data_IF_626871132813
#
_entry.id   IF_626871132813
#
_cell.length_a   1.000
_cell.length_b   1.000
_cell.length_c   1.000
_cell.angle_alpha   90.00
_cell.angle_beta   90.00
_cell.angle_gamma   90.00
#
_symmetry.space_group_name_H-M   'P 1'
#
loop_
_entity.id
_entity.type
_entity.pdbx_description
1 polymer ?
#
# COMPACT_ATOMS: atom_id res chain seq x y z
N UNK A 1 -11.53 11.68 -20.56
CA UNK A 1 -10.29 10.81 -19.62
C UNK A 1 -10.36 9.15 -19.80
N UNK A 2 -9.60 9.02 -20.72
CA UNK A 2 -9.83 7.37 -20.54
C UNK A 2 -9.09 6.87 -19.42
N UNK A 3 -9.23 6.19 -18.48
CA UNK A 3 -8.83 5.67 -17.41
C UNK A 3 -8.09 4.38 -18.24
N UNK A 4 -7.04 4.46 -18.81
CA UNK A 4 -6.30 3.24 -19.31
C UNK A 4 -6.38 2.32 -18.70
N UNK A 5 -7.54 1.14 -18.64
CA UNK A 5 -7.62 -0.15 -17.89
C UNK A 5 -6.56 -0.92 -18.84
N UNK A 6 -5.14 -0.90 -18.25
CA UNK A 6 -4.02 -1.65 -18.67
C UNK A 6 -5.05 -3.39 -18.71
N UNK A 7 -4.70 -3.57 -19.91
CA UNK A 7 -5.80 -5.34 -19.71
C UNK A 7 -6.52 -5.75 -18.76
N UNK A 8 -7.25 -4.83 -19.25
CA UNK A 8 -8.90 -5.23 -18.15
C UNK A 8 -8.81 -4.68 -16.62
N UNK A 9 -7.69 -4.00 -16.24
CA UNK A 9 -7.51 -3.56 -14.26
C UNK A 9 -8.27 -2.66 -14.10
N UNK A 10 -8.95 -2.37 -13.30
CA UNK A 10 -9.76 -1.30 -12.86
C UNK A 10 -8.88 -0.20 -12.38
N UNK A 11 -7.78 -0.23 -11.73
CA UNK A 11 -6.92 0.62 -10.65
C UNK A 11 -5.54 -0.60 -10.69
N UNK A 12 -4.88 -0.25 -9.47
CA UNK A 12 -3.69 -0.59 -8.93
C UNK A 12 -3.74 -0.24 -7.04
N UNK A 13 -3.81 -1.64 -6.79
CA UNK A 13 -3.72 -1.85 -4.79
C UNK A 13 -1.85 -1.67 -5.15
N UNK A 14 -1.52 -1.04 -4.15
CA UNK A 14 0.15 -0.92 -4.19
C UNK A 14 -0.30 -1.57 -2.50
N UNK A 15 0.63 -2.56 -1.72
CA UNK A 15 0.47 -3.10 -0.79
C UNK A 15 1.75 -2.94 -0.02
N UNK A 16 2.20 -2.37 1.19
CA UNK A 16 3.33 -1.91 1.57
C UNK A 16 4.36 -1.26 1.05
N UNK A 17 3.78 0.04 0.43
CA UNK A 17 4.47 1.41 -0.16
C UNK A 17 3.74 2.10 -0.46
N UNK A 18 4.31 3.69 0.31
CA UNK A 18 5.56 3.80 0.74
C UNK A 18 6.05 3.00 2.04
N UNK A 19 7.06 2.84 2.48
CA UNK A 19 7.66 2.61 3.25
C UNK A 19 8.19 3.93 4.00
N UNK A 20 8.90 4.84 3.20
CA UNK A 20 9.92 5.98 3.70
C UNK A 20 9.10 7.09 2.73
N UNK A 21 9.42 8.22 3.37
CA UNK A 21 8.81 9.31 2.53
C UNK A 21 8.63 9.59 1.85
N UNK A 22 10.76 9.61 1.24
CA UNK A 22 11.09 9.91 0.03
C UNK A 22 10.27 9.04 -1.39
N UNK A 23 10.21 8.07 -0.61
CA UNK A 23 9.23 6.64 -1.61
C UNK A 23 8.20 7.32 -2.02
N UNK A 24 7.08 7.63 -1.65
CA UNK A 24 6.73 8.37 -2.01
C UNK A 24 6.41 9.76 -2.48
N UNK A 25 7.72 10.77 -2.51
CA UNK A 25 7.58 11.60 -3.04
C UNK A 25 8.17 11.20 -4.67
N UNK A 26 9.43 10.29 -4.58
CA UNK A 26 9.32 9.99 -6.10
C UNK A 26 8.10 9.16 -6.96
N UNK A 27 7.90 8.57 -6.14
CA UNK A 27 6.57 8.06 -6.80
C UNK A 27 5.79 9.14 -7.40
N UNK A 28 4.99 10.07 -6.79
CA UNK A 28 4.58 10.90 -6.80
C UNK A 28 5.11 11.56 -8.15
N UNK A 29 6.12 11.72 -8.05
CA UNK A 29 6.81 12.62 -9.47
C UNK A 29 7.16 11.86 -10.51
N UNK A 30 7.81 10.07 -10.26
CA UNK A 30 7.97 9.26 -11.89
C UNK A 30 6.79 8.56 -12.29
N UNK A 31 5.53 8.40 -10.94
CA UNK A 31 4.42 7.83 -11.87
C UNK A 31 3.43 8.32 -11.74
N UNK A 32 3.05 8.37 -10.42
CA UNK A 32 1.59 9.66 -10.42
C UNK A 32 0.98 9.75 -8.34
N UNK A 33 0.61 11.00 -8.43
CA UNK A 33 -0.49 10.90 -7.32
C UNK A 33 -1.30 9.76 -7.08
N UNK A 34 -0.86 8.71 -5.56
CA UNK A 34 -2.41 7.73 -5.15
C UNK A 34 -3.62 8.61 -5.08
N UNK A 35 -5.08 8.02 -5.48
CA UNK A 35 -6.50 8.52 -5.62
C UNK A 35 -6.73 8.11 -4.48
N UNK A 36 -6.00 7.16 -3.38
CA UNK A 36 -6.49 7.15 -2.28
C UNK A 36 -5.11 6.06 -1.39
N UNK A 37 -4.97 6.79 -0.19
CA UNK A 37 -4.13 5.82 1.30
C UNK A 37 -4.95 4.98 2.00
N UNK A 38 -4.72 3.97 2.26
CA UNK A 38 -5.45 3.08 3.53
C UNK A 38 -4.46 3.25 4.60
N UNK A 39 -4.86 3.53 5.43
CA UNK A 39 -3.60 3.77 6.57
C UNK A 39 -4.88 2.57 8.07
N UNK A 40 -3.86 1.15 8.29
CA UNK A 40 -4.49 0.21 9.15
C UNK A 40 -3.96 0.53 10.45
N UNK A 41 -4.87 1.64 11.39
CA UNK A 41 -4.40 1.73 12.52
C UNK A 41 -5.14 0.30 13.56
N UNK A 42 -3.98 -0.17 14.45
CA UNK A 42 -4.06 -1.15 14.90
C UNK A 42 -3.25 -0.94 15.99
N UNK A 43 -4.04 -1.82 17.40
CA UNK A 43 -2.41 -1.87 18.41
C UNK A 43 -1.40 -2.80 18.11
N UNK A 44 -0.66 -1.95 18.92
CA UNK A 44 0.76 -2.81 19.02
C UNK A 44 0.69 -4.20 19.15
N UNK A 45 -0.08 -4.45 20.42
CA UNK A 45 -0.21 -5.92 21.50
C UNK A 45 -1.24 -6.81 20.16
N UNK A 46 -2.09 -6.19 19.20
CA UNK A 46 -2.57 -6.97 18.03
C UNK A 46 -2.22 -7.09 17.30
N UNK A 47 -1.10 -6.04 17.08
CA UNK A 47 0.15 -6.77 15.52
C UNK A 47 1.10 -7.72 15.97
N UNK A 48 1.24 -7.67 17.18
CA UNK A 48 2.50 -8.45 17.85
C UNK A 48 2.22 -10.07 17.76
N UNK A 49 0.79 -10.06 18.32
CA UNK A 49 -0.08 -11.71 18.32
C UNK A 49 0.11 -11.93 17.02
N UNK A 50 -1.21 -11.32 16.58
CA UNK A 50 -1.04 -12.04 15.00
C UNK A 50 0.39 -12.03 14.01
N UNK A 51 1.60 -11.06 14.24
CA UNK A 51 2.86 -11.41 14.03
C UNK A 51 3.33 -13.11 14.47
N UNK A 52 3.45 -12.80 15.99
CA UNK A 52 3.58 -14.23 16.30
C UNK A 52 2.93 -16.04 16.16
N UNK A 53 1.45 -15.70 15.58
CA UNK A 53 0.82 -16.60 15.55
C UNK A 53 0.86 -17.23 13.79
N UNK A 54 1.73 -16.18 13.24
CA UNK A 54 1.73 -16.15 11.67
C UNK A 54 3.31 -17.77 11.91
N UNK A 55 4.25 -17.07 12.53
CA UNK A 55 5.20 -18.28 12.81
C UNK A 55 4.91 -19.41 13.35
N UNK A 56 3.70 -19.94 14.00
CA UNK A 56 3.82 -20.90 14.10
C UNK A 56 3.38 -22.07 13.13
N UNK A 57 2.98 -22.04 12.04
CA UNK A 57 3.19 -22.49 11.11
C UNK A 57 4.34 -23.28 10.08
#
# INVERSE_FOLDING_TARGET
>A
MSRATINGSRGFLIDGYPREIIQGEQFEHEVQSPDLVIYFNADKKTLYERCMNRQKI
#
